data_IF_069035895438
#
_entry.id   IF_069035895438
#
_cell.length_a   1.000
_cell.length_b   1.000
_cell.length_c   1.000
_cell.angle_alpha   90.00
_cell.angle_beta   90.00
_cell.angle_gamma   90.00
#
_symmetry.space_group_name_H-M   'P 1'
#
loop_
_entity.id
_entity.type
_entity.pdbx_description
1 polymer ?
#
# COMPACT_ATOMS: atom_id res chain seq x y z
N UNK A 1 -7.50 -26.39 -2.09
CA UNK A 1 -6.85 -26.02 -3.77
C UNK A 1 -6.46 -24.28 -3.80
N UNK A 2 -7.46 -23.42 -3.28
CA UNK A 2 -7.69 -21.77 -3.65
C UNK A 2 -6.09 -21.25 -2.57
N UNK A 3 -5.67 -21.76 -1.80
CA UNK A 3 -4.80 -21.22 -0.70
C UNK A 3 -3.37 -21.50 -1.47
N UNK A 4 -3.70 -22.47 -2.43
CA UNK A 4 -1.93 -22.96 -3.01
C UNK A 4 -1.76 -21.95 -3.86
N UNK A 5 -2.36 -21.69 -4.90
CA UNK A 5 -2.51 -20.58 -5.91
C UNK A 5 -2.38 -19.78 -5.80
N UNK A 6 -2.50 -18.94 -4.65
CA UNK A 6 -2.62 -17.30 -3.77
C UNK A 6 -0.74 -17.23 -3.60
N UNK A 7 -0.47 -18.28 -2.94
CA UNK A 7 0.68 -18.05 -2.23
C UNK A 7 1.71 -18.29 -3.32
N UNK A 8 1.61 -19.09 -4.54
CA UNK A 8 2.14 -19.38 -5.80
C UNK A 8 2.34 -18.11 -6.87
N UNK A 9 1.49 -17.27 -7.06
CA UNK A 9 1.11 -16.27 -7.53
C UNK A 9 2.07 -14.78 -6.68
N UNK A 10 2.34 -14.93 -5.21
CA UNK A 10 3.37 -13.83 -4.98
C UNK A 10 4.03 -14.14 -4.72
N UNK A 11 5.13 -15.28 -5.13
CA UNK A 11 6.39 -16.55 -4.23
C UNK A 11 7.39 -16.31 -5.24
N UNK A 12 8.67 -16.16 -4.66
CA UNK A 12 9.68 -15.93 -5.55
C UNK A 12 10.02 -17.40 -6.54
N UNK A 13 9.34 -18.68 -6.39
CA UNK A 13 9.18 -19.36 -7.08
C UNK A 13 8.78 -19.77 -8.36
N UNK A 14 7.74 -18.71 -8.85
CA UNK A 14 7.76 -18.27 -9.99
C UNK A 14 8.99 -18.13 -11.23
N UNK A 15 9.94 -17.04 -10.37
CA UNK A 15 11.02 -16.54 -10.59
C UNK A 15 11.97 -17.83 -10.99
N UNK A 16 11.95 -18.65 -10.04
CA UNK A 16 12.90 -19.77 -10.09
C UNK A 16 12.85 -20.82 -10.88
N UNK A 17 11.71 -20.67 -11.30
CA UNK A 17 10.83 -21.89 -12.02
C UNK A 17 11.22 -21.29 -13.85
N UNK A 18 11.08 -20.17 -14.14
CA UNK A 18 11.29 -19.29 -15.19
C UNK A 18 12.89 -19.58 -15.52
N UNK A 19 13.66 -18.81 -14.29
CA UNK A 19 15.17 -19.11 -14.60
C UNK A 19 15.43 -20.33 -14.82
N UNK A 20 14.96 -21.48 -14.16
CA UNK A 20 15.67 -22.71 -14.39
C UNK A 20 15.15 -23.36 -16.21
N UNK A 21 14.00 -22.80 -16.75
CA UNK A 21 13.57 -22.91 -17.90
C UNK A 21 14.57 -21.96 -18.85
N UNK A 22 14.72 -20.75 -18.66
CA UNK A 22 15.66 -19.94 -19.42
C UNK A 22 17.10 -20.65 -19.79
N UNK A 23 17.42 -21.15 -18.66
CA UNK A 23 18.92 -21.57 -18.29
C UNK A 23 18.95 -23.32 -18.99
N UNK A 24 17.93 -23.77 -18.85
CA UNK A 24 17.64 -25.20 -19.35
C UNK A 24 17.47 -25.18 -20.80
N UNK A 25 17.06 -23.75 -21.55
CA UNK A 25 16.93 -23.76 -22.61
C UNK A 25 18.20 -22.90 -23.17
N UNK A 26 18.93 -22.45 -22.83
CA UNK A 26 20.67 -21.94 -23.19
C UNK A 26 20.78 -23.04 -22.98
N UNK A 27 21.49 -23.85 -22.49
CA UNK A 27 22.29 -25.49 -22.27
C UNK A 27 21.40 -26.41 -23.28
N UNK A 28 20.65 -26.07 -23.30
CA UNK A 28 19.87 -27.05 -24.96
C UNK A 28 20.55 -26.67 -25.82
N UNK A 29 20.50 -25.36 -25.95
CA UNK A 29 20.89 -24.80 -27.68
C UNK A 29 22.42 -24.30 -27.52
N UNK A 30 22.79 -23.73 -27.00
CA UNK A 30 24.43 -23.40 -26.76
C UNK A 30 25.05 -25.18 -27.15
N UNK A 31 24.57 -26.71 -26.96
CA UNK A 31 24.99 -27.91 -27.60
C UNK A 31 25.73 -28.15 -26.03
N UNK A 32 25.68 -27.78 -24.83
CA UNK A 32 26.24 -28.65 -23.47
C UNK A 32 25.82 -29.85 -23.70
N UNK A 33 24.48 -30.24 -23.98
CA UNK A 33 23.84 -31.50 -24.05
C UNK A 33 23.95 -32.43 -25.35
N UNK A 34 25.15 -33.35 -25.58
CA UNK A 34 25.41 -34.02 -26.96
C UNK A 34 24.46 -34.68 -27.50
N UNK A 35 23.95 -35.03 -26.82
CA UNK A 35 22.28 -35.70 -27.15
C UNK A 35 20.92 -35.20 -28.20
N UNK A 36 21.13 -33.64 -27.93
CA UNK A 36 20.12 -32.98 -28.55
C UNK A 36 20.58 -32.10 -29.38
N UNK A 37 20.11 -31.97 -30.46
CA UNK A 37 20.63 -30.93 -31.75
C UNK A 37 19.79 -29.72 -31.10
N UNK A 38 20.85 -28.60 -31.59
CA UNK A 38 20.42 -27.07 -31.38
C UNK A 38 18.92 -26.65 -32.02
N UNK A 39 18.26 -26.52 -31.08
CA UNK A 39 16.84 -26.16 -32.52
C UNK A 39 16.21 -25.04 -32.33
N UNK A 40 17.24 -24.01 -31.88
CA UNK A 40 16.57 -22.49 -31.41
C UNK A 40 18.55 -21.56 -31.61
N UNK A 41 19.14 -21.85 -32.85
CA UNK A 41 20.84 -21.65 -32.61
C UNK A 41 21.14 -20.11 -31.96
N UNK A 42 20.34 -19.59 -32.16
CA UNK A 42 20.42 -17.81 -32.72
C UNK A 42 19.51 -16.56 -31.43
N UNK A 43 18.73 -18.09 -30.55
CA UNK A 43 18.29 -17.59 -29.63
C UNK A 43 16.64 -16.54 -29.47
N UNK A 44 16.42 -16.11 -30.97
CA UNK A 44 14.88 -15.52 -31.65
C UNK A 44 14.17 -16.01 -30.91
N UNK A 45 14.03 -17.66 -30.97
CA UNK A 45 12.29 -17.83 -30.55
C UNK A 45 12.48 -17.39 -28.66
N UNK A 46 13.45 -17.83 -28.01
CA UNK A 46 13.45 -17.49 -26.49
C UNK A 46 13.38 -15.98 -26.61
N UNK A 47 14.12 -15.00 -27.05
CA UNK A 47 13.95 -13.77 -26.89
C UNK A 47 12.43 -13.00 -27.29
N UNK A 48 12.08 -13.87 -27.93
CA UNK A 48 10.11 -13.45 -28.96
C UNK A 48 9.62 -13.83 -27.78
N UNK A 49 9.34 -14.94 -27.22
CA UNK A 49 8.41 -15.50 -26.22
C UNK A 49 9.04 -14.52 -24.92
N UNK A 50 10.07 -14.43 -24.27
CA UNK A 50 10.75 -13.30 -23.32
C UNK A 50 9.99 -12.15 -23.32
N UNK A 51 9.99 -11.56 -24.45
CA UNK A 51 9.22 -10.14 -24.62
C UNK A 51 8.07 -10.39 -24.88
N UNK A 52 7.58 -10.93 -25.19
CA UNK A 52 6.06 -11.00 -25.18
C UNK A 52 5.77 -11.43 -23.60
N UNK A 53 6.19 -11.98 -22.72
CA UNK A 53 5.94 -12.34 -21.34
C UNK A 53 5.87 -11.28 -20.38
N UNK A 54 7.14 -10.24 -21.08
CA UNK A 54 7.42 -9.57 -20.17
C UNK A 54 6.13 -8.41 -20.39
N UNK A 55 5.96 -8.00 -21.47
CA UNK A 55 4.45 -7.26 -21.51
C UNK A 55 3.17 -7.65 -20.28
N UNK A 56 3.16 -9.10 -20.82
CA UNK A 56 2.36 -9.51 -19.49
C UNK A 56 2.59 -9.27 -18.62
N UNK A 57 3.49 -9.32 -17.71
CA UNK A 57 4.37 -9.29 -16.83
C UNK A 57 4.31 -7.67 -16.24
N UNK A 58 4.76 -6.40 -17.05
CA UNK A 58 4.32 -5.13 -16.97
C UNK A 58 3.14 -4.64 -16.90
N UNK A 59 1.84 -5.42 -17.83
CA UNK A 59 0.69 -5.11 -17.23
C UNK A 59 0.24 -5.66 -16.04
N UNK A 60 0.43 -7.06 -15.56
CA UNK A 60 -0.07 -7.44 -14.15
C UNK A 60 0.42 -6.62 -13.29
N UNK A 61 1.49 -6.02 -13.14
CA UNK A 61 2.34 -4.93 -12.34
C UNK A 61 1.33 -3.82 -12.05
N UNK A 62 1.06 -3.20 -13.47
CA UNK A 62 0.47 -1.67 -13.36
C UNK A 62 -0.88 -1.80 -12.79
N UNK A 63 -1.69 -3.62 -13.58
CA UNK A 63 -2.89 -3.43 -12.66
C UNK A 63 -2.82 -3.67 -11.36
N UNK A 64 -1.74 -4.61 -10.84
CA UNK A 64 -1.91 -4.85 -8.87
C UNK A 64 -1.58 -3.54 -8.57
N UNK A 65 -0.68 -2.37 -9.09
CA UNK A 65 0.07 -1.50 -8.68
C UNK A 65 -1.23 -0.48 -8.43
N UNK A 66 -2.12 -0.90 -9.33
CA UNK A 66 -3.30 0.04 -9.53
C UNK A 66 -4.47 -0.34 -8.57
N UNK A 67 -4.41 -1.22 -8.29
CA UNK A 67 -5.30 -1.83 -6.99
C UNK A 67 -4.60 -2.18 -5.46
N UNK A 68 -3.42 -1.61 -5.66
CA UNK A 68 -2.47 -1.51 -3.93
C UNK A 68 -2.51 -0.07 -3.76
N UNK A 69 -2.72 0.80 -4.82
CA UNK A 69 -3.10 2.76 -4.54
C UNK A 69 -4.63 3.02 -4.55
N UNK A 70 -5.53 2.38 -4.93
CA UNK A 70 -7.03 2.81 -4.40
C UNK A 70 -7.24 2.06 -3.31
N UNK A 71 -6.27 0.96 -3.24
CA UNK A 71 -6.65 0.13 -1.31
C UNK A 71 -6.10 1.46 -0.28
N UNK A 72 -4.30 1.71 -1.12
CA UNK A 72 -4.00 2.57 0.26
C UNK A 72 -4.50 4.07 0.38
N UNK A 73 -5.32 4.80 -0.76
CA UNK A 73 -6.00 5.92 -0.80
C UNK A 73 -7.20 5.50 0.35
N UNK A 74 -7.87 4.64 0.09
CA UNK A 74 -9.24 4.24 0.76
C UNK A 74 -8.54 3.78 2.68
N UNK A 75 -7.18 3.24 3.01
CA UNK A 75 -6.75 3.36 4.18
C UNK A 75 -6.70 4.92 4.88
N UNK A 76 -5.91 5.70 3.73
CA UNK A 76 -5.45 6.94 4.15
C UNK A 76 -6.93 8.01 4.44
N UNK A 77 -7.72 7.44 3.67
CA UNK A 77 -9.69 7.88 4.27
C UNK A 77 -9.57 7.72 5.55
N UNK A 78 -9.78 6.67 6.01
CA UNK A 78 -10.13 5.59 7.18
C UNK A 78 -9.23 6.15 8.25
N UNK A 79 -7.62 6.02 8.00
CA UNK A 79 -6.82 6.89 8.83
C UNK A 79 -7.19 8.04 9.49
N UNK A 80 -7.18 8.81 8.27
CA UNK A 80 -7.60 10.42 8.43
C UNK A 80 -9.15 10.42 9.40
N UNK A 81 -9.93 9.67 9.22
CA UNK A 81 -11.30 9.46 10.15
C UNK A 81 -11.66 9.13 11.46
N UNK A 82 -11.05 7.92 11.73
CA UNK A 82 -10.09 7.65 12.62
C UNK A 82 -9.36 8.64 13.66
N UNK A 83 -8.55 8.90 13.03
CA UNK A 83 -7.57 10.19 13.73
C UNK A 83 -8.35 11.51 14.33
N UNK A 84 -9.38 11.93 13.65
CA UNK A 84 -10.17 13.43 13.52
C UNK A 84 -11.35 12.34 14.75
N UNK A 85 -11.74 11.62 14.98
CA UNK A 85 -12.80 10.75 15.90
C UNK A 85 -11.70 10.38 17.23
N UNK A 86 -10.95 10.06 17.04
CA UNK A 86 -10.23 9.72 17.96
C UNK A 86 -9.18 11.66 19.14
N UNK A 87 -9.24 12.13 18.36
CA UNK A 87 -8.56 13.71 18.50
C UNK A 87 -10.04 14.34 19.30
N UNK A 88 -11.25 13.71 18.90
CA UNK A 88 -12.59 14.99 19.09
C UNK A 88 -12.89 13.97 20.65
N UNK A 89 -12.96 12.88 20.64
CA UNK A 89 -13.19 12.01 21.73
C UNK A 89 -12.02 12.37 23.15
N UNK A 90 -11.07 12.42 22.56
CA UNK A 90 -9.27 12.78 23.80
C UNK A 90 -10.06 14.62 24.28
N UNK A 91 -10.56 15.28 23.71
CA UNK A 91 -10.91 16.32 23.54
C UNK A 91 -11.88 16.65 24.53
N UNK A 92 -13.10 15.65 24.32
CA UNK A 92 -14.00 15.22 25.23
C UNK A 92 -13.50 14.71 26.58
N UNK A 93 -12.95 13.73 26.61
CA UNK A 93 -12.44 12.88 28.05
C UNK A 93 -11.57 13.94 28.42
N UNK A 94 -10.84 15.07 27.64
CA UNK A 94 -10.07 16.21 28.54
C UNK A 94 -10.78 17.03 29.29
N UNK A 95 -11.56 17.46 28.43
CA UNK A 95 -12.99 18.30 29.04
C UNK A 95 -14.03 17.46 30.25
N UNK A 96 -14.09 16.44 30.54
CA UNK A 96 -14.81 15.69 31.29
C UNK A 96 -13.70 15.49 32.55
N UNK A 97 -12.44 15.44 32.19
CA UNK A 97 -11.25 15.02 33.33
C UNK A 97 -11.29 16.75 34.21
N UNK A 98 -11.12 17.17 33.62
CA UNK A 98 -11.19 18.66 34.00
C UNK A 98 -12.17 19.05 34.78
N UNK A 99 -13.25 18.79 34.52
CA UNK A 99 -14.76 19.02 35.31
C UNK A 99 -15.08 18.46 37.01
N UNK A 100 -14.02 17.37 36.39
CA UNK A 100 -13.84 16.29 37.29
C UNK A 100 -13.17 16.89 38.59
N UNK A 101 -11.16 17.02 37.88
CA UNK A 101 -10.72 17.55 38.86
C UNK A 101 -10.74 19.23 39.27
N UNK A 102 -11.90 20.14 38.75
CA UNK A 102 -11.80 21.07 39.13
C UNK A 102 -12.62 20.96 40.89
N UNK A 103 -14.02 20.07 40.45
CA UNK A 103 -14.76 19.01 41.83
C UNK A 103 -14.10 18.93 42.92
N UNK A 104 -12.68 18.45 43.16
CA UNK A 104 -12.22 17.70 43.45
C UNK A 104 -11.00 18.75 43.94
N UNK A 105 -11.03 19.88 43.63
CA UNK A 105 -10.41 21.30 44.24
C UNK A 105 -8.83 20.86 43.87
N UNK A 106 -8.58 20.16 43.14
CA UNK A 106 -7.34 19.77 42.27
C UNK A 106 -6.60 21.48 42.03
N UNK A 107 -5.23 22.06 42.45
CA UNK A 107 -4.89 23.50 41.59
C UNK A 107 -5.04 23.19 40.18
N UNK A 108 -4.11 21.96 39.59
CA UNK A 108 -3.73 22.05 38.04
C UNK A 108 -5.43 22.26 37.17
N UNK A 109 -6.37 22.09 38.08
CA UNK A 109 -7.60 22.45 36.84
C UNK A 109 -7.93 23.73 36.75
N UNK A 110 -6.99 24.42 36.80
CA UNK A 110 -7.56 26.26 36.89
C UNK A 110 -6.06 26.19 35.93
N UNK A 111 -5.23 25.67 35.40
CA UNK A 111 -4.05 26.23 34.77
C UNK A 111 -4.67 26.50 33.28
N UNK A 112 -4.50 28.09 32.88
CA UNK A 112 -4.52 28.48 31.25
C UNK A 112 -4.57 27.29 30.12
N UNK A 113 -2.95 26.78 30.93
CA UNK A 113 -2.95 26.06 29.60
C UNK A 113 -3.95 24.86 29.17
N UNK A 114 -4.47 24.26 30.20
CA UNK A 114 -5.32 23.25 29.32
C UNK A 114 -6.66 23.39 28.80
N UNK A 115 -6.73 24.67 28.82
CA UNK A 115 -7.85 25.43 28.03
C UNK A 115 -7.20 25.45 26.53
N UNK A 116 -5.94 25.55 26.20
CA UNK A 116 -5.70 25.67 24.94
C UNK A 116 -5.24 24.31 24.42
N UNK A 117 -5.20 23.42 25.05
CA UNK A 117 -5.52 22.02 24.56
C UNK A 117 -6.82 21.92 24.38
N UNK A 118 -7.50 22.16 24.80
CA UNK A 118 -9.18 22.43 23.59
C UNK A 118 -9.39 23.18 22.76
N UNK A 119 -8.66 23.99 22.79
CA UNK A 119 -9.18 24.71 21.30
C UNK A 119 -8.13 24.37 20.06
N UNK A 120 -7.18 23.09 19.86
CA UNK A 120 -6.57 22.90 19.14
C UNK A 120 -7.26 21.71 18.44
N UNK A 121 -8.50 21.24 18.86
CA UNK A 121 -9.61 19.80 17.98
C UNK A 121 -10.61 21.21 17.28
N UNK A 122 -10.76 21.41 16.22
CA UNK A 122 -11.95 21.51 15.54
C UNK A 122 -12.07 20.83 14.43
N UNK A 123 -12.25 19.45 14.61
CA UNK A 123 -12.10 18.44 13.14
C UNK A 123 -12.97 19.31 11.63
N UNK A 124 -14.26 19.93 12.36
CA UNK A 124 -14.55 20.70 11.10
C UNK A 124 -13.63 21.72 10.09
N UNK A 125 -12.84 22.17 10.68
CA UNK A 125 -11.89 23.07 9.98
C UNK A 125 -10.69 21.87 9.22
N UNK A 126 -10.68 21.03 9.65
CA UNK A 126 -9.10 19.96 8.68
C UNK A 126 -10.46 19.74 7.54
N UNK A 127 -11.71 19.20 7.57
CA UNK A 127 -12.68 18.77 6.76
C UNK A 127 -12.85 19.81 5.95
N UNK A 128 -13.15 20.94 6.19
CA UNK A 128 -13.35 22.07 5.43
C UNK A 128 -12.01 22.43 4.08
N UNK A 129 -11.12 22.25 4.93
CA UNK A 129 -9.55 22.32 4.05
C UNK A 129 -9.68 21.61 3.24
N UNK A 130 -10.28 20.01 3.50
CA UNK A 130 -9.57 18.63 2.14
C UNK A 130 -10.68 19.18 1.35
N UNK A 131 -12.18 19.60 1.77
CA UNK A 131 -13.07 19.65 0.76
C UNK A 131 -12.46 20.86 -0.03
N UNK A 132 -12.38 22.04 0.15
CA UNK A 132 -11.69 23.02 -0.78
C UNK A 132 -10.53 22.67 -1.28
N UNK A 133 -9.20 21.67 -1.07
CA UNK A 133 -8.57 21.51 -1.60
C UNK A 133 -8.89 20.37 -3.01
N UNK A 134 -10.04 19.58 -2.91
CA UNK A 134 -10.44 18.41 -3.96
C UNK A 134 -11.15 19.35 -4.91
N UNK A 135 -12.12 20.28 -4.37
CA UNK A 135 -12.51 21.18 -5.64
C UNK A 135 -11.88 22.36 -6.45
N UNK A 136 -10.56 22.42 -5.66
CA UNK A 136 -9.53 22.97 -6.41
C UNK A 136 -8.39 22.88 -7.60
N UNK A 137 -8.73 20.95 -7.59
CA UNK A 137 -7.27 20.49 -8.29
C UNK A 137 -8.20 20.25 -9.87
N UNK A 138 -9.59 20.12 -9.76
CA UNK A 138 -10.15 19.67 -10.48
C UNK A 138 -10.98 20.57 -11.86
N UNK A 139 -10.26 21.63 -11.48
CA UNK A 139 -10.74 23.20 -12.45
C UNK A 139 -9.35 23.15 -13.60
#
# INVERSE_FOLDING_TARGET
MANAITRFSGSMLFVYVHLALVVGWIAVNAGLIPSIAPFDPSFVILATVASVEAIFLSTFVLISQNRAAAEADRRAELDLQTNLLSEHEITRLLSLTIAIAARLGVEEAQDPSLKELQKHVAPEKVLDRIAEDENGNGA
#
